data_IF_597524159853
#
_entry.id   IF_597524159853
#
_cell.length_a   1.000
_cell.length_b   1.000
_cell.length_c   1.000
_cell.angle_alpha   90.00
_cell.angle_beta   90.00
_cell.angle_gamma   90.00
#
_symmetry.space_group_name_H-M   'P 1'
#
loop_
_entity.id
_entity.type
_entity.pdbx_description
1 polymer ?
#
# COMPACT_ATOMS: atom_id res chain seq x y z
N UNK A 1 13.42 5.82 -8.41
CA UNK A 1 11.59 5.69 -8.42
C UNK A 1 10.57 5.87 -8.72
N UNK A 2 10.21 6.13 -9.58
CA UNK A 2 9.20 6.56 -10.48
C UNK A 2 7.32 5.99 -10.00
N UNK A 3 6.37 6.98 -10.07
CA UNK A 3 5.56 6.11 -9.76
C UNK A 3 5.10 5.78 -11.38
N UNK A 4 4.19 4.42 -11.34
CA UNK A 4 4.29 3.44 -12.57
C UNK A 4 3.02 4.17 -13.45
N UNK A 5 1.94 4.99 -13.18
CA UNK A 5 0.57 5.22 -13.54
C UNK A 5 0.84 6.61 -14.01
N UNK A 6 1.34 7.53 -13.44
CA UNK A 6 2.07 8.77 -14.01
C UNK A 6 2.79 8.68 -15.30
N UNK A 7 4.29 6.96 -15.44
CA UNK A 7 5.26 7.24 -16.10
C UNK A 7 4.18 6.59 -17.17
N UNK A 8 3.12 6.34 -17.04
CA UNK A 8 2.06 5.16 -17.88
C UNK A 8 1.14 6.14 -19.23
N UNK A 9 1.01 7.45 -18.24
CA UNK A 9 0.19 8.64 -18.43
C UNK A 9 1.25 9.76 -19.00
N UNK A 10 3.03 9.10 -19.55
CA UNK A 10 3.56 9.93 -20.11
C UNK A 10 3.89 11.30 -19.51
N UNK A 11 3.89 11.20 -17.80
CA UNK A 11 3.93 12.29 -16.88
C UNK A 11 5.40 11.14 -15.65
N UNK A 12 5.99 12.42 -15.03
CA UNK A 12 6.88 11.76 -14.30
C UNK A 12 6.73 12.09 -12.53
N UNK A 13 6.35 11.47 -11.79
CA UNK A 13 6.65 11.46 -10.29
C UNK A 13 6.51 10.66 -9.57
N UNK A 14 7.93 11.59 -8.68
CA UNK A 14 8.43 10.56 -7.53
C UNK A 14 7.45 9.33 -6.79
N UNK A 15 8.43 8.40 -7.06
CA UNK A 15 7.15 7.25 -6.01
C UNK A 15 7.55 7.99 -4.29
N UNK A 16 6.24 7.32 -3.88
CA UNK A 16 6.41 7.15 -2.21
C UNK A 16 5.96 6.08 -1.22
N UNK A 17 5.91 4.89 -2.36
CA UNK A 17 5.75 3.60 -1.72
C UNK A 17 5.47 2.91 -3.04
N UNK A 18 5.30 1.20 -2.60
CA UNK A 18 5.06 0.00 -3.39
C UNK A 18 4.14 -0.46 -2.96
N UNK A 19 2.96 -0.18 -3.88
CA UNK A 19 2.01 -1.41 -3.71
C UNK A 19 2.14 -2.58 -2.91
N UNK A 20 1.45 -3.15 -1.89
CA UNK A 20 1.48 -4.80 -1.45
C UNK A 20 1.23 -5.88 -2.55
N UNK A 21 -0.33 -5.28 -3.21
CA UNK A 21 -0.86 -6.19 -4.02
C UNK A 21 -0.20 -6.11 -5.29
N UNK A 22 0.37 -5.62 -6.34
CA UNK A 22 0.71 -5.96 -7.23
C UNK A 22 2.19 -5.50 -7.61
N UNK A 23 3.09 -4.60 -6.79
CA UNK A 23 4.13 -4.08 -6.42
C UNK A 23 4.95 -2.87 -7.56
N UNK A 24 3.37 -2.26 -7.62
CA UNK A 24 4.02 -1.28 -8.59
C UNK A 24 4.05 0.00 -7.31
N UNK A 25 5.45 1.31 -8.22
CA UNK A 25 5.74 2.50 -7.68
C UNK A 25 4.52 2.91 -7.29
N UNK A 26 3.90 3.77 -6.53
CA UNK A 26 2.98 4.78 -6.42
C UNK A 26 3.53 6.26 -6.05
N UNK A 27 3.63 7.13 -6.57
CA UNK A 27 3.37 8.67 -6.11
C UNK A 27 1.94 8.77 -4.61
N UNK A 28 2.06 9.76 -4.36
CA UNK A 28 1.05 10.21 -3.53
C UNK A 28 -0.19 10.35 -3.79
N UNK A 29 -0.30 10.87 -5.04
CA UNK A 29 -1.78 11.20 -5.94
C UNK A 29 -2.11 9.60 -6.27
N UNK A 30 -1.60 8.39 -6.49
CA UNK A 30 -2.13 7.25 -7.06
C UNK A 30 -1.85 6.27 -5.77
N UNK A 31 -1.88 6.60 -4.98
CA UNK A 31 -1.30 6.01 -3.90
C UNK A 31 -2.42 5.92 -2.35
N UNK A 32 -3.77 4.56 -1.91
CA UNK A 32 -3.86 4.79 -1.23
C UNK A 32 -3.29 3.81 0.32
N UNK A 33 -3.77 4.34 1.39
CA UNK A 33 -3.08 4.27 2.25
C UNK A 33 -4.41 3.60 3.24
N UNK A 34 -4.59 1.98 3.42
CA UNK A 34 -5.14 0.72 3.86
C UNK A 34 -5.07 0.40 5.69
N UNK A 35 -5.89 1.26 6.54
CA UNK A 35 -5.46 0.30 7.32
C UNK A 35 -5.88 -0.97 7.52
N UNK A 36 -4.88 -2.07 7.86
CA UNK A 36 -5.29 -3.27 8.62
C UNK A 36 -4.47 -3.55 9.68
N UNK A 37 -5.86 -4.79 10.64
CA UNK A 37 -5.30 -5.21 11.73
C UNK A 37 -4.03 -5.65 11.84
N UNK A 38 -3.14 -6.48 12.18
CA UNK A 38 -2.18 -7.06 12.57
C UNK A 38 -1.64 -7.64 13.70
N UNK A 39 -2.49 -9.09 13.56
CA UNK A 39 -2.03 -10.02 14.58
C UNK A 39 -0.52 -10.27 15.06
N UNK A 40 -0.03 -9.51 15.67
CA UNK A 40 1.48 -10.62 16.27
C UNK A 40 0.70 -11.36 17.13
N UNK A 41 1.83 -12.66 17.32
CA UNK A 41 1.83 -13.47 18.25
C UNK A 41 3.65 -13.58 18.43
N UNK A 42 3.18 -12.95 19.61
CA UNK A 42 4.93 -13.07 20.01
C UNK A 42 5.40 -14.19 21.03
N UNK A 43 6.30 -15.09 21.28
CA UNK A 43 6.61 -16.63 22.21
C UNK A 43 6.39 -16.33 23.48
N UNK A 44 6.51 -15.37 24.01
CA UNK A 44 6.58 -14.85 25.54
C UNK A 44 5.05 -14.06 25.72
N UNK A 45 4.38 -13.78 25.32
CA UNK A 45 3.06 -12.81 25.65
C UNK A 45 1.72 -13.01 24.78
N UNK A 46 0.30 -12.64 25.02
CA UNK A 46 -0.37 -12.85 24.80
C UNK A 46 -0.03 -12.41 23.22
N UNK A 47 -1.21 -12.61 22.10
CA UNK A 47 -1.95 -12.23 20.94
C UNK A 47 -2.13 -10.76 20.91
N UNK A 48 -1.13 -9.85 20.40
CA UNK A 48 -2.05 -8.68 19.89
C UNK A 48 -2.26 -8.18 18.99
N UNK A 49 -3.30 -7.49 18.90
CA UNK A 49 -3.52 -6.77 17.32
C UNK A 49 -3.63 -4.92 17.29
N UNK A 50 -2.90 -5.39 16.03
CA UNK A 50 -1.96 -3.71 16.03
C UNK A 50 -2.51 -3.33 14.63
N UNK A 51 -2.49 -1.85 14.49
CA UNK A 51 -3.48 -1.17 13.55
C UNK A 51 -2.23 -0.80 12.58
N UNK A 52 -2.06 -2.07 11.31
CA UNK A 52 -0.36 -1.22 10.35
C UNK A 52 -1.61 -0.50 9.36
N UNK A 53 -0.11 0.26 8.30
CA UNK A 53 -0.75 0.82 7.15
C UNK A 53 -0.31 -0.05 6.19
N UNK A 54 -0.85 -0.16 5.34
CA UNK A 54 -0.29 -0.81 4.32
C UNK A 54 -0.52 0.27 2.86
N UNK A 55 0.42 0.45 1.89
CA UNK A 55 0.14 1.53 0.57
C UNK A 55 -0.67 0.14 -0.67
N UNK A 56 -1.58 0.99 -0.71
CA UNK A 56 -1.88 0.00 -2.55
C UNK A 56 -1.93 1.24 -3.58
N UNK A 57 -1.84 1.07 -4.56
CA UNK A 57 -2.50 1.74 -5.71
C UNK A 57 -3.63 1.42 -6.05
N UNK A 58 -4.78 2.42 -7.09
CA UNK A 58 -5.98 2.56 -6.69
C UNK A 58 -6.52 1.35 -7.60
N UNK A 59 -6.12 0.76 -8.94
CA UNK A 59 -6.90 -0.19 -8.66
C UNK A 59 -6.57 -2.08 -7.58
N UNK A 60 -5.76 -1.87 -6.95
CA UNK A 60 -5.67 -2.80 -5.83
C UNK A 60 -6.68 -2.43 -4.34
N UNK A 61 -6.66 -0.93 -4.41
CA UNK A 61 -7.17 -0.62 -3.84
C UNK A 61 -9.00 -1.02 -3.80
N UNK A 62 -9.20 -0.74 -4.91
CA UNK A 62 -10.35 -0.82 -5.35
C UNK A 62 -11.18 -2.10 -5.32
N UNK A 63 -10.28 -3.46 -5.36
CA UNK A 63 -10.47 -4.54 -4.67
C UNK A 63 -10.58 -5.23 -3.45
N UNK A 64 -9.73 -4.48 -2.46
CA UNK A 64 -9.94 -4.63 -1.15
C UNK A 64 -11.23 -3.83 -0.29
N UNK A 65 -11.90 -2.84 -0.87
CA UNK A 65 -12.84 -2.08 -0.36
C UNK A 65 -14.23 -3.03 -0.67
N UNK A 66 -14.50 -4.48 -1.06
CA UNK A 66 -15.67 -5.15 -0.84
C UNK A 66 -15.67 -6.30 0.27
#
# INVERSE_FOLDING_TARGET
>A
MLCLDCNTAGTTSPAVGVCRGCGAAVCANHARVIQREVRRRPLLAPPVETAARTVHCFTCAAVHTG
#
